data_IF_816777619143
#
_entry.id   IF_816777619143
#
_cell.length_a   1.000
_cell.length_b   1.000
_cell.length_c   1.000
_cell.angle_alpha   90.00
_cell.angle_beta   90.00
_cell.angle_gamma   90.00
#
_symmetry.space_group_name_H-M   'P 1'
#
loop_
_entity.id
_entity.type
_entity.pdbx_description
1 polymer ?
#
# COMPACT_ATOMS: atom_id res chain seq x y z
N UNK A 1 6.17 3.23 -13.21
CA UNK A 1 5.73 3.07 -11.58
C UNK A 1 4.91 3.95 -10.89
N UNK A 2 4.36 4.20 -10.06
CA UNK A 2 3.89 4.94 -9.44
C UNK A 2 4.38 5.93 -8.65
N UNK A 3 3.56 6.93 -8.33
CA UNK A 3 4.04 8.79 -7.77
C UNK A 3 3.25 9.20 -7.35
N UNK A 4 3.50 10.25 -6.09
CA UNK A 4 2.45 11.26 -5.78
C UNK A 4 2.89 12.66 -6.37
N UNK A 5 2.09 13.32 -7.04
CA UNK A 5 2.53 14.58 -7.02
C UNK A 5 1.74 15.52 -6.93
N UNK A 6 2.19 16.92 -6.28
CA UNK A 6 1.19 18.03 -6.19
C UNK A 6 1.08 18.78 -7.18
N UNK A 7 -0.18 18.78 -8.13
CA UNK A 7 -0.37 20.06 -8.91
C UNK A 7 -1.69 20.84 -8.77
N UNK A 8 -1.74 21.99 -9.11
CA UNK A 8 -2.82 23.41 -8.82
C UNK A 8 -3.28 23.01 -7.47
N UNK A 9 -2.32 22.64 -6.47
CA UNK A 9 -2.63 22.43 -4.79
C UNK A 9 -3.60 21.24 -4.44
N UNK A 10 -3.57 20.37 -5.45
CA UNK A 10 -4.46 19.36 -5.43
C UNK A 10 -2.93 18.15 -5.32
N UNK A 11 -3.04 17.00 -5.09
CA UNK A 11 -2.81 15.46 -5.06
C UNK A 11 -3.20 15.17 -5.96
N UNK A 12 -2.05 13.89 -6.57
CA UNK A 12 -2.52 12.49 -7.52
C UNK A 12 -1.48 11.52 -7.59
N UNK A 13 -2.38 10.76 -7.77
CA UNK A 13 -1.27 9.19 -7.82
C UNK A 13 -1.68 9.44 -9.69
N UNK A 14 -0.08 9.35 -10.17
CA UNK A 14 0.13 8.85 -11.35
C UNK A 14 1.54 7.73 -11.72
N UNK A 15 1.02 7.29 -12.88
CA UNK A 15 1.89 6.75 -13.33
C UNK A 15 3.20 7.86 -14.00
N UNK A 16 4.89 7.36 -12.93
CA UNK A 16 5.83 7.81 -13.15
C UNK A 16 6.38 8.24 -14.64
N UNK A 17 6.39 7.50 -15.14
CA UNK A 17 6.94 7.14 -17.03
C UNK A 17 5.95 7.79 -17.66
N UNK A 18 4.59 7.77 -17.65
CA UNK A 18 3.82 8.28 -18.41
C UNK A 18 3.57 9.78 -18.15
N UNK A 19 3.48 10.28 -17.17
CA UNK A 19 2.82 11.11 -16.38
C UNK A 19 1.17 11.21 -16.31
N UNK A 20 0.36 9.96 -16.56
CA UNK A 20 -0.69 9.72 -16.43
C UNK A 20 -1.31 9.56 -15.12
N UNK A 21 -2.22 10.58 -15.30
CA UNK A 21 -3.18 11.01 -13.62
C UNK A 21 -4.02 9.65 -13.49
N UNK A 22 -3.72 8.78 -12.47
CA UNK A 22 -4.78 7.86 -12.03
C UNK A 22 -6.17 8.62 -11.43
N UNK A 23 -5.82 9.17 -10.53
CA UNK A 23 -6.97 10.14 -9.93
C UNK A 23 -6.11 10.95 -8.82
N UNK A 24 -7.13 12.16 -8.13
CA UNK A 24 -6.81 12.75 -7.30
C UNK A 24 -6.90 11.95 -5.60
N UNK A 25 -6.42 12.51 -4.85
CA UNK A 25 -5.82 12.17 -3.92
C UNK A 25 -6.13 13.26 -2.74
N UNK A 26 -7.42 13.01 -2.25
CA UNK A 26 -9.01 13.89 -1.15
C UNK A 26 -8.42 13.53 -0.09
N UNK A 27 -8.77 11.72 0.24
CA UNK A 27 -8.36 11.88 1.88
C UNK A 27 -7.21 10.56 1.84
N UNK A 28 -6.03 10.54 2.10
CA UNK A 28 -4.80 9.74 1.76
C UNK A 28 -5.13 8.58 3.28
N UNK A 29 -5.20 7.88 2.55
CA UNK A 29 -4.86 6.00 3.54
C UNK A 29 -4.40 5.15 2.38
N UNK A 30 -3.82 4.00 3.76
CA UNK A 30 -3.09 3.03 3.45
C UNK A 30 -3.30 1.63 4.12
N UNK A 31 -3.85 0.50 3.49
CA UNK A 31 -3.83 -0.87 3.77
C UNK A 31 -2.59 -1.53 3.85
N UNK A 32 -1.81 -1.83 5.10
CA UNK A 32 -0.90 -2.65 5.36
C UNK A 32 -0.88 -3.99 6.32
N UNK A 33 -0.24 -5.24 5.54
CA UNK A 33 0.00 -6.34 6.13
C UNK A 33 1.08 -5.97 7.28
N UNK A 34 0.68 -5.90 8.77
CA UNK A 34 1.87 -5.71 9.58
C UNK A 34 3.01 -6.89 9.70
N UNK A 35 1.99 -8.14 9.33
CA UNK A 35 2.79 -9.24 9.47
C UNK A 35 4.46 -8.97 8.80
N UNK A 36 3.96 -8.98 7.70
CA UNK A 36 5.27 -9.01 5.71
C UNK A 36 5.57 -7.85 5.81
N UNK A 37 4.95 -6.71 6.58
CA UNK A 37 5.40 -5.54 6.44
C UNK A 37 5.13 -4.91 4.73
N UNK A 38 4.38 -5.57 4.65
CA UNK A 38 3.54 -4.73 3.07
C UNK A 38 2.47 -4.08 2.95
N UNK A 39 2.49 -3.62 1.65
CA UNK A 39 1.48 -2.21 1.11
C UNK A 39 0.74 -2.82 0.23
N UNK A 40 -0.42 -3.53 0.66
CA UNK A 40 -1.43 -3.47 0.07
C UNK A 40 -2.75 -3.07 -0.61
N UNK A 41 -2.38 -1.32 -0.23
CA UNK A 41 -3.55 -0.56 -0.78
C UNK A 41 -2.76 0.86 -0.71
N UNK A 42 -2.76 1.54 -1.84
CA UNK A 42 -2.70 2.83 -0.81
C UNK A 42 -3.57 4.13 -2.15
N UNK A 43 -4.23 4.47 -1.41
CA UNK A 43 -4.78 5.55 -2.69
C UNK A 43 -6.10 7.15 -1.49
N UNK A 44 -7.39 6.96 -1.56
CA UNK A 44 -8.28 7.59 -1.22
C UNK A 44 -8.66 6.10 -0.10
N UNK A 45 -9.78 7.30 1.18
CA UNK A 45 -10.20 6.03 1.85
C UNK A 45 -10.88 5.13 1.90
N UNK A 46 -11.74 5.54 0.77
CA UNK A 46 -13.27 5.01 0.56
C UNK A 46 -12.54 3.64 -0.74
N UNK A 47 -11.18 3.89 -1.81
CA UNK A 47 -10.96 3.04 -2.44
C UNK A 47 -10.29 2.00 -1.49
N UNK A 48 -9.37 2.40 -0.52
CA UNK A 48 -8.76 1.23 0.51
C UNK A 48 -9.64 0.63 1.17
N UNK A 49 -10.95 1.34 1.90
CA UNK A 49 -11.86 0.13 2.50
C UNK A 49 -12.53 -0.60 2.03
N UNK A 50 -12.88 -0.41 0.40
CA UNK A 50 -13.34 -1.10 -0.60
C UNK A 50 -12.55 -2.15 -0.73
N UNK A 51 -11.18 -2.00 -1.03
CA UNK A 51 -10.52 -2.84 -1.70
C UNK A 51 -10.08 -3.54 -0.75
N UNK A 52 -10.35 -3.13 1.32
CA UNK A 52 -10.12 -3.97 2.44
C UNK A 52 -11.32 -4.94 3.12
N UNK A 53 -12.20 -4.39 2.40
CA UNK A 53 -13.56 -5.25 2.65
C UNK A 53 -13.78 -6.45 1.85
N UNK A 54 -13.42 -6.11 0.59
CA UNK A 54 -13.80 -7.30 -0.78
C UNK A 54 -12.81 -8.32 -0.06
N UNK A 55 -11.43 -8.14 0.01
CA UNK A 55 -10.28 -8.61 0.12
C UNK A 55 -10.28 -9.32 1.53
N UNK A 56 -11.61 -9.56 2.69
CA UNK A 56 -11.77 -10.15 3.63
C UNK A 56 -12.99 -10.95 3.58
N UNK A 57 -13.62 -10.41 2.50
CA UNK A 57 -14.54 -11.74 1.64
C UNK A 57 -14.06 -12.70 1.30
N UNK A 58 -13.02 -12.34 0.35
CA UNK A 58 -11.96 -13.69 -0.18
C UNK A 58 -11.30 -14.08 0.48
N UNK A 59 -10.70 -13.53 1.83
CA UNK A 59 -10.16 -14.48 2.94
C UNK A 59 -11.52 -15.55 3.95
N UNK A 60 -12.48 -14.96 3.77
CA UNK A 60 -13.35 -15.98 4.88
C UNK A 60 -13.79 -16.97 4.00
N UNK A 61 -14.17 -16.68 2.73
CA UNK A 61 -14.51 -17.65 1.68
C UNK A 61 -13.08 -18.79 1.24
N UNK A 62 -11.96 -18.30 1.73
CA UNK A 62 -10.60 -19.39 1.53
C UNK A 62 -10.27 -19.61 3.05
N UNK A 63 -11.34 -19.44 3.90
CA UNK A 63 -10.94 -19.70 5.22
C UNK A 63 -9.48 -19.66 5.57
N UNK A 64 -9.03 -18.15 5.19
CA UNK A 64 -7.71 -17.82 5.79
C UNK A 64 -7.49 -16.88 6.91
N UNK A 65 -6.71 -16.85 7.84
CA UNK A 65 -6.65 -15.85 8.77
C UNK A 65 -5.89 -14.40 8.48
N UNK A 66 -4.98 -14.69 7.21
CA UNK A 66 -4.64 -13.70 6.52
C UNK A 66 -4.78 -12.29 7.11
N UNK A 67 -6.03 -11.50 6.87
CA UNK A 67 -6.36 -10.38 7.30
C UNK A 67 -6.45 -9.90 8.62
N UNK A 68 -5.70 -10.55 9.69
CA UNK A 68 -5.62 -10.16 10.74
C UNK A 68 -4.82 -9.29 11.39
N UNK A 69 -3.84 -9.49 10.47
CA UNK A 69 -2.40 -8.19 10.44
C UNK A 69 -2.35 -7.15 9.92
N UNK A 70 -4.02 -7.02 9.21
CA UNK A 70 -4.11 -5.82 8.39
C UNK A 70 -4.93 -4.64 9.07
N UNK A 71 -4.43 -3.21 8.77
CA UNK A 71 -4.43 -2.56 9.52
C UNK A 71 -4.70 -0.89 8.56
N UNK A 72 -6.10 -0.44 8.18
CA UNK A 72 -5.91 0.58 7.47
C UNK A 72 -5.44 1.78 8.40
N UNK A 73 -4.91 2.58 8.26
CA UNK A 73 -4.69 3.76 8.50
C UNK A 73 -4.58 5.30 7.54
N UNK A 74 -5.02 6.24 8.31
CA UNK A 74 -5.16 7.86 7.37
C UNK A 74 -3.22 8.09 7.49
N UNK A 75 -3.19 8.92 6.29
CA UNK A 75 -2.41 9.45 6.51
C UNK A 75 -1.84 10.68 5.77
N UNK A 76 -1.18 11.16 5.99
CA UNK A 76 -1.28 13.18 5.93
C UNK A 76 -1.18 13.19 4.43
N UNK A 77 -2.29 14.27 3.93
CA UNK A 77 -2.58 15.21 2.87
C UNK A 77 -1.31 15.52 2.42
N UNK A 78 -0.38 14.87 2.04
CA UNK A 78 1.45 15.64 1.91
C UNK A 78 1.45 14.58 0.74
N UNK A 79 2.07 15.36 -0.68
CA UNK A 79 2.27 14.71 -1.70
C UNK A 79 4.01 13.64 -1.54
N UNK A 80 4.88 14.06 -1.24
CA UNK A 80 6.01 13.76 -0.78
C UNK A 80 6.51 12.54 0.52
N UNK A 81 5.40 13.23 1.21
CA UNK A 81 5.56 11.81 2.72
C UNK A 81 5.03 10.74 1.96
N UNK A 82 3.77 10.68 1.11
CA UNK A 82 2.92 9.82 0.94
C UNK A 82 3.85 9.19 -0.79
N UNK A 83 4.92 9.70 -0.98
CA UNK A 83 5.73 8.93 -2.52
C UNK A 83 6.52 8.71 -1.45
N UNK A 84 7.25 8.71 -0.19
CA UNK A 84 8.44 8.12 0.64
C UNK A 84 7.70 6.95 1.18
N UNK A 85 6.02 6.97 1.31
CA UNK A 85 5.74 5.82 1.77
C UNK A 85 5.38 4.72 0.67
N UNK A 86 4.79 5.05 -0.32
CA UNK A 86 5.31 4.24 -1.25
C UNK A 86 6.54 3.46 -1.71
N UNK A 87 7.50 4.10 -1.65
CA UNK A 87 8.90 3.82 -1.60
C UNK A 87 9.35 3.18 -0.65
N UNK A 88 9.45 3.22 0.61
CA UNK A 88 9.69 2.40 1.34
C UNK A 88 9.33 1.49 1.99
N UNK A 89 8.03 1.16 1.48
CA UNK A 89 7.25 -0.13 1.98
C UNK A 89 7.68 -0.79 0.96
N UNK A 90 8.06 -0.90 -0.57
CA UNK A 90 8.16 -1.64 -1.15
C UNK A 90 9.86 -1.65 -1.10
N UNK A 91 10.52 -1.08 -0.78
CA UNK A 91 12.26 -1.51 0.14
C UNK A 91 11.74 -2.42 0.92
N UNK A 92 10.83 -2.05 2.13
CA UNK A 92 11.21 -3.08 3.67
C UNK A 92 10.35 -4.97 2.95
N UNK A 93 9.57 -4.54 1.70
CA UNK A 93 9.04 -5.98 1.46
C UNK A 93 10.35 -6.90 0.74
N UNK A 94 11.26 -5.72 -0.05
CA UNK A 94 12.07 -6.37 -0.91
C UNK A 94 13.03 -7.06 0.28
N UNK A 95 13.56 -6.11 1.35
CA UNK A 95 14.59 -6.55 2.36
C UNK A 95 14.10 -8.05 2.78
N UNK A 96 12.41 -8.02 3.31
CA UNK A 96 12.02 -8.86 4.13
C UNK A 96 11.89 -10.40 3.77
N UNK A 97 12.11 -10.44 1.94
CA UNK A 97 11.96 -11.33 0.86
C UNK A 97 13.36 -11.75 1.01
N UNK A 98 14.51 -11.00 0.75
CA UNK A 98 15.74 -11.06 0.95
C UNK A 98 15.99 -11.91 2.48
N UNK A 99 15.86 -11.63 3.50
CA UNK A 99 16.02 -12.02 4.42
C UNK A 99 15.74 -13.36 4.61
N UNK A 100 14.27 -13.65 4.13
CA UNK A 100 13.90 -14.82 4.25
C UNK A 100 14.50 -16.14 3.34
N UNK A 101 14.77 -15.56 2.14
CA UNK A 101 15.25 -16.64 1.18
C UNK A 101 16.81 -16.74 1.77
N UNK A 102 17.64 -15.99 2.56
CA UNK A 102 18.82 -16.33 3.10
C UNK A 102 19.12 -17.17 4.27
N UNK A 103 17.21 -17.81 5.19
CA UNK A 103 17.54 -18.51 6.53
C UNK A 103 17.87 -20.05 5.49
N UNK A 104 18.79 -20.77 6.44
CA UNK A 104 18.81 -21.72 6.45
C UNK A 104 17.21 -22.50 6.39
N UNK A 105 17.44 -23.23 4.71
CA UNK A 105 15.92 -24.14 4.83
C UNK A 105 15.97 -25.04 5.82
N UNK A 106 15.22 -25.28 7.17
CA UNK A 106 15.74 -25.94 8.13
C UNK A 106 15.41 -27.31 7.02
N UNK A 107 16.55 -28.55 8.10
CA UNK A 107 16.16 -30.28 7.15
C UNK A 107 15.12 -30.73 7.82
#
# INVERSE_FOLDING_TARGET
MLTFKEKMGSIYLMDKDTEEIRYEVTEPAVLLDTTFFALLKIGNRDIVMSYYEESIAKCKIGQTDLFESWVVMDLPKDAEVLDKILNNVGYLESFYQKVIESLPKGE
#
